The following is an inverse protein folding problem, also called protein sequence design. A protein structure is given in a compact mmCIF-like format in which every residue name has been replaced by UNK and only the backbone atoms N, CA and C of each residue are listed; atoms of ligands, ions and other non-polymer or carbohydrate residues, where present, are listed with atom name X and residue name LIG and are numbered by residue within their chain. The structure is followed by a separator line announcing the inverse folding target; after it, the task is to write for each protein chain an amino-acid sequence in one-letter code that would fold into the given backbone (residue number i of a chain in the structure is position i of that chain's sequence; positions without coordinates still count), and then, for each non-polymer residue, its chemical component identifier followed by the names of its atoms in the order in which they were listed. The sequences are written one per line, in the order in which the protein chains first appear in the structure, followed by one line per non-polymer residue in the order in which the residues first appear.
data_IF_990407141914
#
_entry.id   IF_990407141914
#
_cell.length_a   1.000
_cell.length_b   1.000
_cell.length_c   1.000
_cell.angle_alpha   90.00
_cell.angle_beta   90.00
_cell.angle_gamma   90.00
#
_symmetry.space_group_name_H-M   'P 1'
#
loop_
_entity.id
_entity.type
_entity.pdbx_description
1 polymer ?
#
# COMPACT_ATOMS: atom_id res chain seq x y z
N UNK A 1 13.42 -14.28 -0.25
CA UNK A 1 12.46 -13.72 -1.24
C UNK A 1 11.74 -13.13 -0.08
N UNK A 2 12.39 -11.80 -0.09
CA UNK A 2 11.63 -10.56 -0.03
C UNK A 2 11.72 -9.39 -0.67
N UNK A 3 10.17 -8.66 -0.38
CA UNK A 3 9.89 -7.52 -1.17
C UNK A 3 10.94 -6.38 -1.50
N UNK A 4 11.05 -6.38 -2.87
CA UNK A 4 11.91 -5.56 -3.45
C UNK A 4 11.47 -4.06 -2.82
N UNK A 5 12.62 -2.85 -3.11
CA UNK A 5 12.46 -1.57 -2.63
C UNK A 5 10.92 -1.16 -3.09
N UNK A 6 10.11 -0.85 -2.72
CA UNK A 6 9.02 -0.17 -2.91
C UNK A 6 9.31 1.32 -3.54
N UNK A 7 9.43 2.04 -4.36
CA UNK A 7 10.23 3.09 -4.79
C UNK A 7 8.92 3.82 -5.49
N UNK A 8 8.50 4.98 -4.48
CA UNK A 8 7.37 6.31 -5.00
C UNK A 8 8.08 6.89 -6.56
N UNK A 9 7.69 6.43 -7.67
CA UNK A 9 7.71 7.13 -9.00
C UNK A 9 7.34 8.66 -9.10
N UNK A 10 7.78 9.32 -8.15
CA UNK A 10 7.50 11.10 -7.79
C UNK A 10 8.40 11.60 -7.55
N UNK A 11 8.82 12.73 -8.08
CA UNK A 11 9.98 14.00 -7.57
C UNK A 11 9.56 14.27 -6.09
N UNK A 12 8.87 13.82 -5.68
CA UNK A 12 8.02 14.82 -4.17
C UNK A 12 8.54 13.40 -2.61
N UNK A 13 8.59 12.37 -3.37
CA UNK A 13 9.12 10.75 -2.49
C UNK A 13 7.67 10.81 -1.60
N UNK A 14 6.65 11.46 -1.99
CA UNK A 14 5.53 11.01 -1.17
C UNK A 14 4.37 10.86 -2.48
N UNK A 15 3.19 10.14 -1.63
CA UNK A 15 1.93 10.01 -2.53
C UNK A 15 0.74 9.56 -1.59
N UNK A 16 -0.53 10.15 -2.67
CA UNK A 16 -1.30 10.46 -2.10
C UNK A 16 -2.56 9.42 -2.46
N UNK A 17 -2.93 8.21 -2.00
CA UNK A 17 -3.72 7.30 -2.33
C UNK A 17 -5.42 7.29 -1.67
N UNK A 18 -6.41 6.67 -2.15
CA UNK A 18 -7.83 6.70 -2.02
C UNK A 18 -7.55 5.47 -1.29
N UNK A 19 -8.14 5.18 0.09
CA UNK A 19 -8.03 3.95 0.83
C UNK A 19 -9.54 3.59 1.42
N UNK A 20 -9.58 2.70 1.81
CA UNK A 20 -11.17 2.43 2.63
C UNK A 20 -10.61 2.01 4.28
N UNK A 21 -11.54 2.74 4.89
CA UNK A 21 -11.50 2.11 6.68
C UNK A 21 -12.71 0.95 7.05
N UNK A 22 -11.93 0.19 7.37
CA UNK A 22 -13.14 -1.06 7.38
C UNK A 22 -12.54 -1.82 8.95
N UNK A 23 -13.63 -1.38 9.78
CA UNK A 23 -13.31 -2.41 11.08
C UNK A 23 -12.19 -1.56 11.81
N UNK A 24 -11.39 -0.84 11.52
CA UNK A 24 -10.06 0.07 11.94
C UNK A 24 -9.09 -0.21 10.94
N UNK A 25 -9.64 -1.19 10.21
CA UNK A 25 -8.41 -1.88 8.87
C UNK A 25 -8.23 -0.61 7.67
N UNK A 26 -7.10 -0.10 7.36
CA UNK A 26 -6.66 0.52 5.99
C UNK A 26 -6.50 -0.54 5.37
N UNK A 27 -7.86 -0.38 4.35
CA UNK A 27 -7.79 -1.48 2.99
C UNK A 27 -7.06 -0.08 1.75
N UNK A 28 -6.21 -0.64 0.79
CA UNK A 28 -6.15 0.22 -0.31
C UNK A 28 -5.52 -0.96 -0.97
N UNK A 29 -6.15 -0.33 -2.76
CA UNK A 29 -5.22 -1.01 -3.68
C UNK A 29 -4.30 -1.10 -4.04
N UNK A 30 -3.13 -2.54 -4.72
CA UNK A 30 -1.85 -2.33 -5.14
C UNK A 30 -2.20 -3.12 -6.31
N UNK A 31 -1.15 -2.95 -7.06
CA UNK A 31 -1.04 -3.69 -8.68
C UNK A 31 0.42 -4.80 -8.33
N UNK A 32 0.31 -5.61 -8.95
CA UNK A 32 1.22 -6.56 -8.62
C UNK A 32 1.38 -7.25 -10.06
N UNK A 33 1.95 -7.64 -10.82
CA UNK A 33 2.23 -8.37 -11.84
C UNK A 33 0.72 -7.95 -12.66
N UNK A 34 -0.03 -7.15 -12.50
CA UNK A 34 -1.11 -6.49 -13.66
C UNK A 34 -2.14 -7.09 -12.69
N UNK A 35 -1.32 -7.32 -11.64
CA UNK A 35 -3.10 -8.13 -11.03
C UNK A 35 -3.48 -7.09 -9.52
N UNK A 36 -4.80 -6.59 -9.81
CA UNK A 36 -5.12 -5.79 -8.28
C UNK A 36 -5.56 -6.64 -7.25
N UNK A 37 -4.73 -6.35 -6.33
CA UNK A 37 -4.71 -6.75 -4.96
C UNK A 37 -5.31 -6.27 -3.83
N UNK A 38 -5.71 -6.53 -2.84
CA UNK A 38 -6.23 -5.17 -1.91
C UNK A 38 -5.22 -5.63 -0.60
N UNK A 39 -4.25 -4.61 -0.18
CA UNK A 39 -3.50 -4.87 0.86
C UNK A 39 -4.62 -4.47 2.17
N UNK A 40 -3.75 -4.43 3.37
CA UNK A 40 -3.93 -4.44 4.86
C UNK A 40 -3.15 -3.93 5.36
N UNK A 41 -2.69 -2.51 5.41
CA UNK A 41 -2.13 -1.93 6.65
C UNK A 41 -1.89 -2.16 8.13
N UNK A 42 -1.45 -2.80 8.34
CA UNK A 42 -1.40 -3.38 9.51
C UNK A 42 -0.36 -3.03 10.30
N UNK A 43 -0.57 -1.81 11.54
CA UNK A 43 0.18 -0.86 12.02
C UNK A 43 0.63 -1.35 13.26
N UNK A 44 0.24 -3.18 14.11
CA UNK A 44 0.70 -3.62 15.15
C UNK A 44 1.88 -3.47 15.51
N UNK A 45 3.06 -2.86 15.13
CA UNK A 45 4.20 -2.25 15.55
C UNK A 45 4.52 -0.31 15.22
N UNK A 46 3.91 -0.05 16.26
CA UNK A 46 4.48 1.77 16.23
C UNK A 46 5.21 1.27 17.38
#
# INVERSE_FOLDING_TARGET
MAQDQFVLHNKSGKDKIRFKLINNLIVFPVEVNGVKLSFLLDTSLV
#
